data_IF_120616036461
#
_entry.id   IF_120616036461
#
_cell.length_a   1.000
_cell.length_b   1.000
_cell.length_c   1.000
_cell.angle_alpha   90.00
_cell.angle_beta   90.00
_cell.angle_gamma   90.00
#
_symmetry.space_group_name_H-M   'P 1'
#
loop_
_entity.id
_entity.type
_entity.pdbx_description
1 polymer ?
#
# COMPACT_ATOMS: atom_id res chain seq x y z
N UNK A 1 -14.08 -15.68 7.20
CA UNK A 1 -13.56 -15.29 8.09
C UNK A 1 -14.50 -14.64 9.61
N UNK A 2 -13.64 -15.42 10.60
CA UNK A 2 -14.65 -14.84 12.15
C UNK A 2 -13.84 -14.97 13.26
N UNK A 3 -12.66 -15.09 12.95
CA UNK A 3 -11.71 -14.55 14.75
C UNK A 3 -11.79 -13.16 14.70
N UNK A 4 -11.58 -12.82 15.88
CA UNK A 4 -11.73 -11.23 15.90
C UNK A 4 -10.56 -10.38 16.37
N UNK A 5 -9.36 -11.27 16.47
CA UNK A 5 -7.74 -11.11 16.28
C UNK A 5 -7.25 -11.27 15.14
N UNK A 6 -7.92 -11.86 13.98
CA UNK A 6 -7.53 -11.98 12.92
C UNK A 6 -6.74 -10.84 12.07
N UNK A 7 -6.78 -9.55 12.04
CA UNK A 7 -7.00 -8.66 11.30
C UNK A 7 -4.97 -8.14 12.19
N UNK A 8 -5.48 -8.34 13.35
CA UNK A 8 -4.83 -7.76 14.13
C UNK A 8 -3.14 -8.78 13.97
N UNK A 9 -3.36 -10.00 14.44
CA UNK A 9 -2.25 -10.94 14.03
C UNK A 9 -1.96 -11.06 12.51
N UNK A 10 -2.54 -10.15 11.51
CA UNK A 10 -1.86 -10.38 9.88
C UNK A 10 -1.26 -9.14 9.78
N UNK A 11 -1.94 -7.89 10.52
CA UNK A 11 -0.80 -6.67 10.10
C UNK A 11 0.23 -6.93 11.24
N UNK A 12 0.42 -7.39 12.72
CA UNK A 12 1.48 -7.93 13.30
C UNK A 12 2.88 -8.45 12.16
N UNK A 13 2.13 -9.44 11.52
CA UNK A 13 2.58 -10.41 11.04
C UNK A 13 3.44 -9.53 9.75
N UNK A 14 2.62 -8.99 8.88
CA UNK A 14 3.00 -8.09 7.90
C UNK A 14 4.00 -7.17 8.02
N UNK A 15 3.90 -5.95 9.19
CA UNK A 15 4.42 -5.04 9.59
C UNK A 15 6.21 -5.62 10.04
N UNK A 16 6.30 -6.97 10.69
CA UNK A 16 7.51 -7.51 10.85
C UNK A 16 8.53 -7.61 9.41
N UNK A 17 7.66 -8.69 8.55
CA UNK A 17 8.05 -8.77 7.28
C UNK A 17 8.45 -7.38 6.53
N UNK A 18 7.93 -6.35 6.25
CA UNK A 18 8.33 -5.27 5.95
C UNK A 18 9.17 -4.43 6.45
N UNK A 19 9.61 -4.92 8.23
CA UNK A 19 9.99 -3.87 9.21
C UNK A 19 11.43 -2.97 8.17
N UNK A 20 11.98 -3.34 7.57
CA UNK A 20 13.42 -3.09 6.85
C UNK A 20 13.14 -2.53 5.71
N UNK A 21 11.93 -2.56 5.30
CA UNK A 21 11.55 -2.02 3.80
C UNK A 21 10.61 -0.89 3.96
N UNK A 22 10.62 -0.64 5.53
CA UNK A 22 9.13 0.66 5.95
C UNK A 22 9.66 2.02 5.21
N UNK A 23 10.85 2.33 4.74
CA UNK A 23 10.85 3.63 4.24
C UNK A 23 10.54 4.00 2.51
N UNK A 24 10.39 3.09 1.97
CA UNK A 24 9.66 3.10 0.89
C UNK A 24 8.40 2.05 0.29
N UNK A 25 8.07 0.74 1.14
CA UNK A 25 7.20 0.06 1.32
C UNK A 25 6.20 0.21 2.62
N UNK A 26 5.83 1.45 3.15
CA UNK A 26 5.17 1.41 4.34
C UNK A 26 3.83 0.46 4.74
N UNK A 27 3.13 -0.45 4.91
CA UNK A 27 1.99 -1.39 5.57
C UNK A 27 1.54 -0.61 6.19
N UNK A 28 -0.20 -0.86 5.80
CA UNK A 28 -1.28 -0.99 7.06
C UNK A 28 -2.05 -2.18 6.60
N UNK A 29 -1.95 -2.88 7.51
CA UNK A 29 -2.78 -4.31 7.77
C UNK A 29 -3.24 -4.56 6.52
N UNK A 30 -3.80 -4.96 5.63
CA UNK A 30 -4.10 -5.75 4.29
C UNK A 30 -2.87 -5.09 3.44
N UNK A 31 -2.69 -3.94 3.04
CA UNK A 31 -2.59 -2.75 2.15
C UNK A 31 -1.14 -2.34 1.92
N UNK A 32 -0.18 -2.50 1.12
CA UNK A 32 1.28 -2.35 0.81
C UNK A 32 1.22 -1.15 -0.28
N UNK A 33 1.99 -0.30 0.36
CA UNK A 33 2.17 1.22 -0.40
C UNK A 33 3.34 1.39 -0.99
N UNK A 34 4.22 0.86 -2.01
CA UNK A 34 5.20 1.09 -2.65
C UNK A 34 5.42 2.67 -3.31
N UNK A 35 6.37 3.77 -2.73
CA UNK A 35 6.49 4.46 -3.54
C UNK A 35 8.45 4.98 -3.48
N UNK A 36 8.68 6.33 -4.67
CA UNK A 36 9.62 6.81 -4.56
C UNK A 36 10.01 8.09 -4.19
N UNK A 37 11.17 8.63 -3.90
CA UNK A 37 11.03 9.95 -4.02
C UNK A 37 11.41 10.47 -5.11
N UNK A 38 12.28 9.68 -5.87
CA UNK A 38 12.49 10.18 -7.32
C UNK A 38 11.50 10.10 -8.54
N UNK A 39 11.37 11.24 -9.59
CA UNK A 39 10.48 10.07 -10.28
C UNK A 39 11.54 9.58 -11.77
N UNK A 40 11.68 8.88 -11.26
CA UNK A 40 12.02 7.53 -12.19
C UNK A 40 11.15 5.97 -11.96
N UNK A 41 10.56 5.62 -12.98
CA UNK A 41 10.21 4.60 -13.58
C UNK A 41 10.83 3.05 -13.18
N UNK A 42 12.26 3.44 -13.39
CA UNK A 42 12.91 2.28 -13.14
C UNK A 42 13.67 2.00 -11.85
N UNK A 43 13.28 3.37 -11.04
CA UNK A 43 13.98 2.83 -9.59
C UNK A 43 12.38 2.83 -8.72
N UNK A 44 11.46 2.80 -9.43
CA UNK A 44 10.12 2.33 -8.89
C UNK A 44 9.86 1.33 -9.32
N UNK A 45 10.53 0.30 -10.14
CA UNK A 45 10.56 -0.88 -10.53
C UNK A 45 11.32 -1.52 -9.58
N UNK A 46 12.13 -1.40 -9.59
CA UNK A 46 13.45 -1.70 -8.79
C UNK A 46 12.74 -1.98 -6.94
N UNK A 47 12.46 -0.93 -6.40
CA UNK A 47 12.06 -1.01 -5.33
C UNK A 47 10.43 -1.62 -5.27
N UNK A 48 9.77 -2.25 -6.40
CA UNK A 48 8.53 -2.88 -6.40
C UNK A 48 8.92 -4.48 -6.60
N UNK A 49 9.86 -4.21 -7.74
CA UNK A 49 10.78 -5.97 -7.55
C UNK A 49 10.91 -6.57 -6.01
N UNK A 50 11.54 -5.69 -5.14
CA UNK A 50 12.05 -6.08 -4.18
C UNK A 50 10.80 -6.30 -3.12
N UNK A 51 9.78 -5.83 -3.14
CA UNK A 51 8.35 -6.09 -2.58
C UNK A 51 8.00 -6.98 -2.62
N UNK A 52 7.83 -7.44 -4.29
CA UNK A 52 7.31 -8.79 -4.51
C UNK A 52 8.42 -9.96 -4.49
N UNK A 53 9.36 -10.11 -4.44
CA UNK A 53 10.55 -11.09 -3.71
C UNK A 53 10.01 -10.98 -2.21
N UNK A 54 9.80 -10.36 -1.26
CA UNK A 54 9.62 -10.59 -0.03
C UNK A 54 8.26 -11.43 -0.45
N UNK A 55 7.35 -10.70 -0.76
CA UNK A 55 5.81 -11.61 -0.81
C UNK A 55 6.40 -12.99 -1.16
N UNK A 56 6.95 -13.59 -2.21
CA UNK A 56 7.26 -14.54 -3.09
C UNK A 56 8.10 -15.62 -2.03
N UNK A 57 8.90 -15.10 -0.97
CA UNK A 57 10.05 -15.51 0.06
C UNK A 57 9.11 -15.80 1.37
N UNK A 58 8.00 -14.90 1.70
CA UNK A 58 7.24 -15.23 2.61
C UNK A 58 5.26 -15.97 2.57
N UNK A 59 5.62 -16.22 1.38
CA UNK A 59 4.57 -16.95 0.64
C UNK A 59 3.32 -16.06 0.74
N UNK A 60 3.35 -14.64 0.69
CA UNK A 60 2.54 -13.54 0.81
C UNK A 60 1.76 -13.75 -0.54
N UNK A 61 0.30 -13.65 -1.00
CA UNK A 61 0.09 -13.68 -2.03
C UNK A 61 -0.78 -11.96 -2.81
N UNK A 62 -0.67 -11.39 -3.50
CA UNK A 62 -1.13 -9.79 -3.78
C UNK A 62 -2.59 -10.16 -5.02
N UNK A 63 -3.28 -9.39 -4.39
CA UNK A 63 -4.97 -9.83 -5.17
C UNK A 63 -4.50 -8.55 -6.05
N UNK A 64 -3.94 -9.19 -7.39
CA UNK A 64 -3.45 -8.19 -8.37
C UNK A 64 -5.06 -7.38 -8.82
N UNK A 65 -6.37 -8.05 -8.88
CA UNK A 65 -7.49 -6.99 -9.35
C UNK A 65 -8.06 -6.01 -8.03
N UNK A 66 -7.14 -6.16 -7.01
CA UNK A 66 -7.22 -5.15 -6.32
C UNK A 66 -6.11 -3.81 -6.20
N UNK A 67 -5.15 -4.39 -6.47
CA UNK A 67 -4.20 -3.30 -6.51
C UNK A 67 -4.22 -2.22 -8.04
N UNK A 68 -3.42 -0.86 -7.27
CA UNK A 68 -3.28 0.23 -8.43
C UNK A 68 -1.34 0.42 -8.76
N UNK A 69 -1.25 0.15 -9.70
CA UNK A 69 0.30 -0.21 -10.20
C UNK A 69 0.60 1.34 -10.64
N UNK A 70 1.64 1.97 -10.68
CA UNK A 70 2.47 2.97 -11.68
C UNK A 70 1.56 4.17 -11.71
N UNK A 71 1.00 4.53 -10.91
CA UNK A 71 0.06 5.79 -10.59
C UNK A 71 0.63 6.94 -10.19
N UNK A 72 0.38 7.90 -10.52
CA UNK A 72 0.95 9.61 -9.87
C UNK A 72 0.27 9.28 -8.98
N UNK A 73 -1.09 9.35 -8.53
CA UNK A 73 -2.19 8.99 -7.40
C UNK A 73 -2.19 8.07 -7.34
N UNK A 74 -2.27 7.53 -6.03
CA UNK A 74 -2.88 6.15 -5.24
C UNK A 74 -4.43 6.50 -4.19
N UNK A 75 -5.12 5.18 -4.30
CA UNK A 75 -6.07 5.60 -3.78
C UNK A 75 -5.51 4.41 -2.16
N UNK A 76 -5.30 5.76 -1.00
CA UNK A 76 -5.18 5.08 0.53
C UNK A 76 -6.27 5.42 1.43
N UNK A 77 -6.54 4.99 2.61
CA UNK A 77 -7.55 4.99 3.33
C UNK A 77 -8.78 6.01 3.17
N UNK A 78 -9.05 5.82 1.90
CA UNK A 78 -10.66 6.96 1.73
C UNK A 78 -9.82 8.12 1.21
N UNK A 79 -8.45 7.78 0.89
CA UNK A 79 -8.16 9.72 0.14
C UNK A 79 -7.46 9.28 -0.97
N UNK A 80 -6.75 9.93 -1.81
CA UNK A 80 -5.82 9.66 -2.71
C UNK A 80 -4.32 10.74 -2.43
N UNK A 81 -3.40 10.10 -2.76
CA UNK A 81 -2.19 10.14 -2.10
C UNK A 81 -1.22 10.19 -3.68
N UNK A 82 -0.53 11.28 -3.93
CA UNK A 82 0.13 11.55 -5.10
C UNK A 82 1.14 12.56 -4.78
N UNK A 83 1.90 13.40 -6.01
CA UNK A 83 3.26 13.56 -5.60
C UNK A 83 2.93 15.09 -5.25
N UNK A 84 1.38 15.69 -4.58
CA UNK A 84 1.33 16.69 -4.84
C UNK A 84 0.58 16.87 -3.47
N UNK A 85 0.76 15.76 -2.69
CA UNK A 85 0.31 15.44 -0.82
C UNK A 85 -1.16 14.82 -1.06
N UNK A 86 -1.81 15.11 -0.10
CA UNK A 86 -3.14 14.18 -0.54
C UNK A 86 -4.25 14.65 -0.39
N UNK A 87 -5.07 14.09 -1.31
CA UNK A 87 -5.84 14.94 -1.67
C UNK A 87 -7.81 13.93 -0.90
N UNK A 88 -8.47 15.09 -0.58
CA UNK A 88 -9.55 14.19 -0.30
C UNK A 88 -10.53 13.49 -1.15
N UNK A 89 -10.83 12.09 -1.19
CA UNK A 89 -12.03 11.61 -2.07
C UNK A 89 -13.26 12.56 -2.28
N UNK A 90 -13.36 12.90 -3.27
CA UNK A 90 -14.75 13.54 -3.50
C UNK A 90 -16.03 13.03 -2.96
N UNK A 91 -16.10 12.15 -3.28
CA UNK A 91 -17.09 10.92 -2.88
C UNK A 91 -17.48 10.51 -1.33
N UNK A 92 -16.46 11.01 -0.39
CA UNK A 92 -16.24 11.46 0.71
C UNK A 92 -16.56 12.61 1.38
N UNK A 93 -16.35 13.71 0.67
CA UNK A 93 -16.70 14.84 0.84
C UNK A 93 -18.27 15.13 0.04
N UNK A 94 -18.99 14.35 -0.43
CA UNK A 94 -20.15 14.65 -0.87
C UNK A 94 -21.26 14.31 0.33
N UNK A 95 -20.57 13.47 1.25
CA UNK A 95 -21.96 13.13 2.20
C UNK A 95 -21.74 14.29 3.37
N UNK A 96 -20.70 15.25 3.08
CA UNK A 96 -20.92 16.40 4.18
C UNK A 96 -21.53 17.69 4.05
N UNK A 97 -21.79 17.85 2.43
CA UNK A 97 -22.24 18.59 1.51
C UNK A 97 -23.71 18.72 1.25
N UNK A 98 -24.59 17.62 1.42
CA UNK A 98 -25.55 17.52 1.84
C UNK A 98 -26.37 17.79 2.89
#
# INVERSE_FOLDING_TARGET
>A
MGLACSPSAFNRMIQRVFSDQRSFCPAYFDDLFVFTKIPSLKGHLEAFDKVLKRCEEQQLYIKLEKGTFCASEIPCLGDFFGRNGIRMDPDKSRVIRE
#
